data_IF_809642883299
#
_entry.id   IF_809642883299
#
_cell.length_a   1.000
_cell.length_b   1.000
_cell.length_c   1.000
_cell.angle_alpha   90.00
_cell.angle_beta   90.00
_cell.angle_gamma   90.00
#
_symmetry.space_group_name_H-M   'P 1'
#
loop_
_entity.id
_entity.type
_entity.pdbx_description
1 polymer ?
#
# COMPACT_ATOMS: atom_id res chain seq x y z
N UNK A 1 13.96 -10.24 1.22
CA UNK A 1 13.17 -9.40 0.25
C UNK A 1 13.86 -9.35 -1.15
N UNK A 2 12.86 -10.00 -2.17
CA UNK A 2 13.55 -9.29 -3.59
C UNK A 2 12.66 -8.93 -4.77
N UNK A 3 11.67 -7.73 -4.13
CA UNK A 3 10.81 -6.90 -5.23
C UNK A 3 11.13 -7.87 -6.58
N UNK A 4 10.62 -8.19 -7.39
CA UNK A 4 10.50 -7.90 -8.90
C UNK A 4 10.25 -6.79 -9.77
N UNK A 5 10.53 -6.65 -11.22
CA UNK A 5 10.38 -5.23 -11.64
C UNK A 5 9.01 -5.18 -11.54
N UNK A 6 8.48 -5.89 -12.05
CA UNK A 6 6.54 -5.58 -11.91
C UNK A 6 5.92 -5.48 -10.54
N UNK A 7 6.40 -5.69 -9.63
CA UNK A 7 6.22 -5.05 -8.27
C UNK A 7 5.99 -4.18 -8.11
N UNK A 8 7.91 -3.38 -8.13
CA UNK A 8 8.30 -2.06 -8.20
C UNK A 8 7.07 -1.21 -9.15
N UNK A 9 7.15 -1.76 -10.46
CA UNK A 9 6.47 -0.95 -11.00
C UNK A 9 4.50 -0.41 -10.50
N UNK A 10 4.26 -1.80 -10.11
CA UNK A 10 2.92 -1.82 -9.49
C UNK A 10 2.80 -1.01 -8.07
N UNK A 11 3.47 -1.25 -7.50
CA UNK A 11 3.53 -0.72 -6.01
C UNK A 11 3.86 0.87 -6.46
N UNK A 12 4.39 1.91 -7.32
CA UNK A 12 4.86 3.00 -8.00
C UNK A 12 3.70 3.51 -8.50
N UNK A 13 2.52 2.71 -9.19
CA UNK A 13 1.42 3.11 -10.09
C UNK A 13 0.01 3.34 -8.82
N UNK A 14 0.35 2.29 -7.49
CA UNK A 14 -0.43 2.27 -6.60
C UNK A 14 -0.25 3.51 -5.92
N UNK A 15 0.87 3.90 -5.54
CA UNK A 15 1.22 5.14 -4.85
C UNK A 15 0.71 6.36 -5.47
N UNK A 16 1.27 6.51 -6.71
CA UNK A 16 0.61 7.44 -7.67
C UNK A 16 -0.92 7.98 -7.58
N UNK A 17 -1.40 6.90 -7.28
CA UNK A 17 -3.16 6.55 -7.34
C UNK A 17 -3.63 6.82 -6.13
N UNK A 18 -2.85 6.51 -4.60
CA UNK A 18 -3.05 6.92 -3.44
C UNK A 18 -3.31 8.90 -3.51
N UNK A 19 -1.59 8.87 -3.62
CA UNK A 19 -1.20 10.69 -3.58
C UNK A 19 -2.28 11.74 -4.20
N UNK A 20 -2.61 10.79 -5.23
CA UNK A 20 -3.85 11.63 -5.80
C UNK A 20 -4.81 12.14 -5.08
N UNK A 21 -5.44 10.92 -4.69
CA UNK A 21 -7.01 11.80 -3.71
C UNK A 21 -6.72 11.36 -2.06
N UNK A 22 -4.99 10.65 -1.84
CA UNK A 22 -4.31 11.63 -0.20
C UNK A 22 -3.23 11.66 -0.63
N UNK A 23 -3.59 13.69 -0.74
CA UNK A 23 -2.03 14.02 -1.27
C UNK A 23 -1.21 14.12 0.46
N UNK A 24 -1.18 13.93 1.56
CA UNK A 24 -0.87 13.93 2.68
C UNK A 24 -0.11 12.39 3.41
N UNK A 25 -0.45 11.72 2.35
CA UNK A 25 0.05 9.96 2.52
C UNK A 25 1.48 9.70 1.84
N UNK A 26 2.62 9.54 2.66
CA UNK A 26 3.86 9.08 2.06
C UNK A 26 3.63 7.81 2.35
N UNK A 27 5.10 7.30 1.16
CA UNK A 27 5.46 5.92 1.54
C UNK A 27 6.46 5.63 2.45
N UNK A 28 6.58 4.92 3.24
CA UNK A 28 7.28 5.01 4.68
C UNK A 28 8.64 3.68 3.98
N UNK A 29 7.64 2.38 4.25
CA UNK A 29 8.34 1.04 3.75
C UNK A 29 7.77 0.57 2.63
N UNK A 30 8.42 -0.34 1.81
CA UNK A 30 7.66 -1.66 1.88
C UNK A 30 8.67 -2.70 1.97
N UNK A 31 8.00 -4.03 2.86
CA UNK A 31 8.91 -4.72 3.49
C UNK A 31 7.69 -6.15 3.42
N UNK A 32 8.26 -7.51 3.58
CA UNK A 32 7.32 -8.38 3.73
C UNK A 32 6.40 -8.99 4.59
N UNK A 33 4.97 -9.26 4.55
CA UNK A 33 4.44 -9.17 5.35
C UNK A 33 5.09 -10.41 6.74
N UNK A 34 4.92 -10.61 7.84
CA UNK A 34 5.50 -10.67 8.88
C UNK A 34 4.44 -12.34 8.93
N UNK A 35 3.49 -12.20 8.36
CA UNK A 35 2.53 -13.72 8.49
C UNK A 35 2.36 -14.69 7.44
N UNK A 36 3.01 -13.62 6.22
CA UNK A 36 2.99 -14.88 4.72
C UNK A 36 4.19 -13.73 4.15
N UNK A 37 5.60 -14.26 3.58
CA UNK A 37 6.43 -14.37 2.68
C UNK A 37 6.59 -13.76 1.59
N UNK A 38 5.30 -14.42 0.63
CA UNK A 38 4.92 -14.06 -0.58
C UNK A 38 4.03 -12.93 -0.39
N UNK A 39 3.30 -12.38 0.50
CA UNK A 39 2.55 -10.80 0.79
C UNK A 39 3.72 -9.86 0.83
N UNK A 40 3.44 -8.75 0.32
CA UNK A 40 3.92 -7.46 0.48
C UNK A 40 2.97 -6.34 1.18
N UNK A 41 3.88 -5.96 2.43
CA UNK A 41 3.20 -4.85 3.47
C UNK A 41 3.53 -3.14 2.42
N UNK A 42 2.67 -2.70 1.90
CA UNK A 42 3.40 -1.55 1.76
C UNK A 42 2.99 -0.10 3.14
N UNK A 43 3.27 -0.01 3.35
CA UNK A 43 3.84 0.91 4.94
C UNK A 43 3.71 2.45 4.39
N UNK A 44 2.75 3.32 4.78
CA UNK A 44 2.60 4.55 4.41
C UNK A 44 2.10 5.23 5.83
N UNK A 45 2.03 6.27 5.55
CA UNK A 45 1.60 7.64 6.60
C UNK A 45 0.59 7.69 6.61
N UNK A 46 -0.62 7.09 8.03
CA UNK A 46 -1.73 7.60 8.44
C UNK A 46 -2.21 8.98 8.70
N UNK A 47 -3.35 9.44 7.36
CA UNK A 47 -3.46 10.65 7.39
C UNK A 47 -4.17 10.99 8.84
N UNK A 48 -4.46 12.44 9.13
CA UNK A 48 -4.60 13.29 10.42
C UNK A 48 -5.99 12.39 10.79
N UNK A 49 -7.02 12.49 10.44
CA UNK A 49 -8.28 12.39 10.31
C UNK A 49 -8.70 10.79 10.02
N UNK A 50 -9.83 10.31 10.97
CA UNK A 50 -10.27 8.89 10.91
C UNK A 50 -10.96 8.64 9.63
N UNK A 51 -11.69 9.34 9.68
CA UNK A 51 -12.35 9.23 8.02
C UNK A 51 -12.13 8.90 6.87
N UNK A 52 -10.50 9.67 6.70
CA UNK A 52 -9.49 9.48 5.63
C UNK A 52 -8.89 8.37 5.77
N UNK A 53 -8.78 7.77 6.81
CA UNK A 53 -7.99 6.61 7.54
C UNK A 53 -8.31 5.46 6.91
N UNK A 54 -10.15 5.63 7.32
CA UNK A 54 -10.75 4.57 6.70
C UNK A 54 -11.35 4.41 5.52
N UNK A 55 -11.77 5.51 4.56
CA UNK A 55 -11.18 5.81 2.92
C UNK A 55 -10.05 5.65 2.32
N UNK A 56 -9.09 5.64 2.92
CA UNK A 56 -7.51 5.24 2.37
C UNK A 56 -7.58 4.09 2.41
N UNK A 57 -7.76 3.17 3.33
CA UNK A 57 -7.85 1.52 3.49
C UNK A 57 -8.98 1.11 2.38
N UNK A 58 -10.17 1.44 2.54
CA UNK A 58 -10.92 1.31 1.53
C UNK A 58 -10.38 1.01 0.31
N UNK A 59 -9.75 2.62 -0.36
CA UNK A 59 -9.62 2.67 -1.95
C UNK A 59 -8.28 1.65 -1.83
N UNK A 60 -7.57 1.72 -0.98
CA UNK A 60 -6.13 0.70 -1.46
C UNK A 60 -6.22 -0.87 -1.07
N UNK A 61 -7.29 -1.12 -0.21
CA UNK A 61 -7.71 -2.30 -0.56
C UNK A 61 -8.20 -2.66 -2.16
N UNK A 62 -9.10 -2.27 -2.62
CA UNK A 62 -9.91 -2.34 -3.79
C UNK A 62 -8.81 -2.45 -5.30
N UNK A 63 -7.44 -1.17 -4.57
CA UNK A 63 -6.70 -1.30 -5.93
C UNK A 63 -5.71 -2.51 -5.84
N UNK A 64 -5.54 -2.85 -4.82
CA UNK A 64 -4.87 -4.27 -4.22
C UNK A 64 -5.39 -5.46 -4.50
N UNK A 65 -6.54 -5.56 -4.39
CA UNK A 65 -7.26 -6.92 -5.25
C UNK A 65 -7.37 -6.04 -6.45
N UNK A 66 -7.46 -5.45 -7.24
CA UNK A 66 -6.91 -5.50 -9.15
C UNK A 66 -5.65 -6.10 -9.06
N UNK A 67 -4.41 -5.82 -8.45
CA UNK A 67 -3.27 -6.15 -8.40
C UNK A 67 -3.15 -7.73 -8.31
N UNK A 68 -4.29 -8.34 -7.31
CA UNK A 68 -3.97 -9.48 -7.03
C UNK A 68 -4.42 -10.32 -8.29
N UNK A 69 -6.03 -9.69 -8.46
CA UNK A 69 -6.43 -10.63 -9.88
C UNK A 69 -5.45 -10.69 -11.25
N UNK A 70 -5.35 -9.68 -11.32
CA UNK A 70 -4.63 -9.19 -12.38
C UNK A 70 -3.49 -9.77 -12.62
N UNK A 71 -2.41 -9.65 -11.52
CA UNK A 71 -1.25 -10.00 -11.80
C UNK A 71 -0.48 -11.16 -10.61
N UNK A 72 -1.56 -11.32 -9.36
CA UNK A 72 -1.46 -12.49 -8.93
C UNK A 72 -0.59 -12.50 -7.10
N UNK A 73 0.05 -11.17 -7.46
CA UNK A 73 0.64 -10.21 -6.07
C UNK A 73 -0.42 -10.03 -5.32
N UNK A 74 -0.05 -10.62 -4.18
CA UNK A 74 -0.86 -10.25 -2.74
C UNK A 74 0.14 -8.92 -2.18
N UNK A 75 -0.33 -8.01 -2.22
CA UNK A 75 0.13 -6.51 -1.73
C UNK A 75 -1.57 -5.89 -1.09
N UNK A 76 -0.61 -5.31 0.39
CA UNK A 76 -1.37 -4.46 1.37
C UNK A 76 -0.88 -3.34 1.71
N UNK A 77 -1.87 -2.08 1.36
CA UNK A 77 -1.69 -1.14 2.27
C UNK A 77 -2.07 -0.99 3.64
N UNK A 78 -0.88 -0.70 4.44
CA UNK A 78 -0.83 -0.48 6.00
C UNK A 78 -0.84 1.08 6.17
N UNK A 79 -1.53 1.61 6.68
CA UNK A 79 -1.52 2.96 7.24
C UNK A 79 -0.81 3.01 8.67
N UNK A 80 0.08 3.49 8.71
CA UNK A 80 0.39 3.51 10.12
C UNK A 80 1.41 4.65 10.64
N UNK A 81 1.30 4.89 11.93
CA UNK A 81 1.57 5.98 12.33
C UNK A 81 3.01 6.31 12.54
N UNK A 82 4.03 6.85 11.68
CA UNK A 82 5.41 7.40 11.99
C UNK A 82 5.44 7.31 13.70
N UNK A 83 6.37 6.38 13.99
CA UNK A 83 6.93 6.38 15.49
C UNK A 83 7.87 7.22 15.37
N UNK A 84 7.35 8.57 15.58
CA UNK A 84 8.92 9.69 16.01
C UNK A 84 10.09 9.24 17.12
#
# INVERSE_FOLDING_TARGET
>A
MRINFKQEELIKNLMKSVKRKFPEVELINVSESPEDSESLWILVSTPKDEDKEIELRAFASDKTTDILIDYGYHMLVMPTRKKE
#
